data_IF_076977545923
#
_entry.id   IF_076977545923
#
_cell.length_a   1.000
_cell.length_b   1.000
_cell.length_c   1.000
_cell.angle_alpha   90.00
_cell.angle_beta   90.00
_cell.angle_gamma   90.00
#
_symmetry.space_group_name_H-M   'P 1'
#
loop_
_entity.id
_entity.type
_entity.pdbx_description
1 polymer ?
#
# COMPACT_ATOMS: atom_id res chain seq x y z
N UNK A 1 1.41 -31.05 -1.86
CA UNK A 1 0.41 -29.98 -0.96
C UNK A 1 1.50 -28.71 -0.73
N UNK A 2 0.26 -28.03 -1.25
CA UNK A 2 0.86 -26.82 -1.75
C UNK A 2 0.76 -25.95 -0.10
N UNK A 3 2.05 -25.29 -0.13
CA UNK A 3 2.40 -23.87 0.55
C UNK A 3 1.53 -22.77 0.81
N UNK A 4 0.50 -22.67 1.77
CA UNK A 4 -0.36 -21.51 1.46
C UNK A 4 1.05 -20.62 2.28
N UNK A 5 1.51 -19.78 1.32
CA UNK A 5 2.10 -18.74 0.95
C UNK A 5 1.82 -17.73 2.26
N UNK A 6 1.76 -17.66 3.28
CA UNK A 6 1.31 -16.53 3.80
C UNK A 6 1.94 -15.21 3.67
N UNK A 7 1.22 -14.54 3.01
CA UNK A 7 2.03 -13.11 2.63
C UNK A 7 1.99 -12.18 3.77
N UNK A 8 3.45 -12.11 4.37
CA UNK A 8 3.93 -11.23 5.59
C UNK A 8 3.02 -9.68 5.13
N UNK A 9 2.30 -9.13 6.07
CA UNK A 9 2.17 -7.91 5.91
C UNK A 9 3.46 -6.90 6.34
N UNK A 10 3.87 -6.16 4.86
CA UNK A 10 4.82 -5.33 5.39
C UNK A 10 4.64 -3.58 5.53
N UNK A 11 5.16 -3.13 6.07
CA UNK A 11 4.86 -1.63 6.59
C UNK A 11 5.38 -0.90 5.51
N UNK A 12 4.13 -0.10 4.75
CA UNK A 12 4.53 0.63 3.66
C UNK A 12 3.83 2.15 3.91
N UNK A 13 3.96 3.26 3.53
CA UNK A 13 3.35 4.58 3.43
C UNK A 13 2.36 4.00 1.76
N UNK A 14 1.63 4.09 1.51
CA UNK A 14 0.22 4.80 0.41
C UNK A 14 0.25 5.95 0.07
N UNK A 15 0.00 6.55 -1.08
CA UNK A 15 -0.60 7.55 -1.24
C UNK A 15 -2.10 7.21 -2.05
N UNK A 16 -2.90 8.07 -1.66
CA UNK A 16 -4.32 7.72 -1.46
C UNK A 16 -5.08 8.96 -2.40
N UNK A 17 -5.99 8.84 -3.28
CA UNK A 17 -6.54 9.66 -3.73
C UNK A 17 -7.76 10.94 -2.49
N UNK A 18 -7.79 11.88 -2.43
CA UNK A 18 -8.66 12.54 -1.78
C UNK A 18 -10.03 11.74 -0.88
N UNK A 19 -10.59 10.91 -2.21
CA UNK A 19 -11.89 10.40 -1.79
C UNK A 19 -11.36 9.35 -0.60
N UNK A 20 -10.35 8.86 -0.83
CA UNK A 20 -9.35 7.21 -0.09
C UNK A 20 -9.71 6.59 -0.82
N UNK A 21 -10.25 5.93 -2.12
CA UNK A 21 -11.31 4.88 -2.48
C UNK A 21 -10.07 4.05 -3.39
N UNK A 22 -8.55 4.91 -3.62
CA UNK A 22 -7.97 4.37 -4.50
C UNK A 22 -6.73 4.72 -4.20
N UNK A 23 -5.69 3.61 -3.76
CA UNK A 23 -3.67 3.69 -4.18
C UNK A 23 -3.47 4.10 -5.58
N UNK A 24 -2.63 5.54 -5.30
CA UNK A 24 -2.18 6.02 -6.27
C UNK A 24 -0.49 5.42 -6.57
N UNK A 25 0.12 5.06 -5.28
CA UNK A 25 1.32 4.88 -5.22
C UNK A 25 1.54 4.43 -3.83
N UNK A 26 3.10 3.57 -3.58
CA UNK A 26 3.28 2.80 -2.33
C UNK A 26 4.29 2.41 -2.19
N UNK A 27 5.37 2.80 -1.31
CA UNK A 27 6.64 2.36 -1.01
C UNK A 27 6.58 2.57 0.25
N UNK A 28 7.72 1.52 0.82
CA UNK A 28 8.06 1.84 2.32
C UNK A 28 8.82 2.62 3.25
N UNK A 29 8.97 3.76 2.27
CA UNK A 29 9.19 4.90 3.29
C UNK A 29 8.86 6.18 2.34
N UNK A 30 8.78 7.45 3.42
CA UNK A 30 8.13 8.12 2.79
C UNK A 30 8.27 9.09 1.90
N UNK A 31 9.89 9.50 1.64
CA UNK A 31 10.46 9.87 0.82
C UNK A 31 10.30 9.05 -1.06
N UNK A 32 10.57 7.64 -0.74
CA UNK A 32 10.10 7.08 -1.67
C UNK A 32 8.95 7.28 -2.65
N UNK A 33 8.16 6.84 -1.09
CA UNK A 33 6.73 7.70 -2.08
C UNK A 33 6.32 8.86 -2.42
N UNK A 34 7.07 10.10 -1.86
CA UNK A 34 6.39 11.32 -2.47
C UNK A 34 7.51 11.24 -3.88
N UNK A 35 9.39 10.73 -3.75
CA UNK A 35 9.23 10.89 -5.20
C UNK A 35 8.77 9.68 -6.39
N UNK A 36 7.94 8.77 -6.25
CA UNK A 36 7.10 8.27 -6.68
C UNK A 36 6.02 9.00 -7.41
N UNK A 37 5.43 9.93 -6.24
CA UNK A 37 4.41 10.67 -6.29
C UNK A 37 4.32 11.76 -7.71
N UNK A 38 5.55 12.52 -7.26
CA UNK A 38 6.03 13.42 -8.02
C UNK A 38 6.50 13.33 -9.59
N UNK A 39 6.81 12.21 -9.25
CA UNK A 39 7.24 11.63 -10.80
C UNK A 39 5.74 10.81 -12.10
N UNK A 40 4.78 10.09 -10.92
CA UNK A 40 3.55 10.03 -11.30
C UNK A 40 2.43 11.04 -11.72
N UNK A 41 2.82 11.98 -10.81
CA UNK A 41 1.23 12.91 -10.36
C UNK A 41 2.04 14.37 -10.60
N UNK A 42 1.45 15.02 -11.99
CA UNK A 42 1.08 16.78 -11.43
C UNK A 42 -0.21 16.55 -10.24
N UNK A 43 0.86 17.23 -9.51
CA UNK A 43 -0.44 18.02 -8.39
C UNK A 43 -1.76 17.41 -8.29
N UNK A 44 -2.43 16.44 -7.76
CA UNK A 44 -3.17 15.99 -7.15
C UNK A 44 -3.38 16.11 -5.25
N UNK A 45 -4.33 16.30 -5.08
CA UNK A 45 -4.25 16.19 -3.53
C UNK A 45 -4.54 14.91 -3.62
N UNK A 46 -3.27 14.21 -2.64
CA UNK A 46 -3.34 13.17 -2.16
C UNK A 46 -3.05 12.91 -0.46
N UNK A 47 -3.28 11.89 -0.11
CA UNK A 47 -3.26 11.79 0.97
C UNK A 47 -2.18 10.57 1.61
N UNK A 48 -0.96 10.79 2.35
CA UNK A 48 -0.34 9.76 2.56
C UNK A 48 -0.55 9.46 4.25
N UNK A 49 -1.01 7.67 3.58
CA UNK A 49 -1.57 7.09 4.64
C UNK A 49 -0.22 5.97 5.04
N UNK A 50 0.17 5.76 6.28
CA UNK A 50 0.98 5.00 7.04
C UNK A 50 0.43 3.71 7.53
N UNK A 51 0.68 2.59 6.28
CA UNK A 51 -0.44 1.11 6.81
C UNK A 51 0.52 0.66 7.98
N UNK A 52 0.33 0.57 9.07
CA UNK A 52 1.33 -0.05 10.16
C UNK A 52 0.64 -1.69 10.09
N UNK A 53 1.82 -2.32 10.49
CA UNK A 53 1.91 -3.95 10.32
C UNK A 53 0.64 -3.80 11.74
N UNK A 54 0.05 -4.24 11.08
CA UNK A 54 -0.88 -5.78 11.74
C UNK A 54 0.17 -6.81 11.76
N UNK A 55 0.34 -7.41 13.06
CA UNK A 55 1.03 -8.40 13.35
C UNK A 55 0.03 -9.74 12.79
N UNK A 56 -0.46 -9.52 11.57
CA UNK A 56 -1.35 -10.62 10.80
C UNK A 56 -0.88 -11.17 9.66
N UNK A 57 -1.38 -12.35 9.22
CA UNK A 57 -1.03 -13.13 7.80
C UNK A 57 -2.21 -13.07 7.44
N UNK A 58 -2.11 -12.37 6.09
CA UNK A 58 -3.82 -12.52 5.46
C UNK A 58 -3.55 -13.53 4.51
N UNK A 59 -4.57 -14.59 4.74
CA UNK A 59 -4.86 -15.79 3.62
C UNK A 59 -5.94 -15.46 2.66
N UNK A 60 -5.23 -15.16 1.17
CA UNK A 60 -6.51 -14.62 0.50
C UNK A 60 -7.44 -16.12 0.49
N UNK A 61 -8.84 -15.54 0.70
CA UNK A 61 -9.72 -16.66 0.53
C UNK A 61 -9.80 -16.77 -0.83
N UNK A 62 -9.26 -18.20 -1.42
CA UNK A 62 -10.12 -18.49 -2.64
C UNK A 62 -11.23 -19.35 -2.43
N UNK A 63 -12.28 -18.33 -2.94
CA UNK A 63 -13.69 -18.67 -2.92
C UNK A 63 -12.96 -19.43 -4.02
N UNK A 64 -13.35 -20.59 -4.18
CA UNK A 64 -13.79 -21.80 -5.10
C UNK A 64 -15.32 -22.12 -4.90
#
# INVERSE_FOLDING_TARGET
>A
MGDKSLIKYINKWVALTPNRKKVVAFASDIKTLDKQVNKLSKNKDLIYHRVLPVNSYYSPKCHG
#
